data_IF_213533480139
#
_entry.id   IF_213533480139
#
_cell.length_a   1.000
_cell.length_b   1.000
_cell.length_c   1.000
_cell.angle_alpha   90.00
_cell.angle_beta   90.00
_cell.angle_gamma   90.00
#
_symmetry.space_group_name_H-M   'P 1'
#
loop_
_entity.id
_entity.type
_entity.pdbx_description
1 polymer ?
#
# COMPACT_ATOMS: atom_id res chain seq x y z
N UNK A 1 -3.84 27.09 -39.29
CA UNK A 1 -3.16 26.63 -39.02
C UNK A 1 -2.30 27.27 -37.37
N UNK A 2 -2.67 25.80 -36.76
CA UNK A 2 -1.85 25.70 -35.45
C UNK A 2 -1.50 26.95 -34.49
N UNK A 3 -2.45 26.57 -33.36
CA UNK A 3 -1.98 27.06 -32.28
C UNK A 3 -0.86 26.12 -31.21
N UNK A 4 0.34 27.14 -30.68
CA UNK A 4 1.38 26.53 -30.15
C UNK A 4 1.11 26.95 -28.42
N UNK A 5 0.71 25.97 -27.60
CA UNK A 5 0.91 26.37 -25.97
C UNK A 5 2.27 25.85 -25.69
N UNK A 6 3.25 27.02 -25.50
CA UNK A 6 4.06 26.60 -24.33
C UNK A 6 3.38 27.04 -23.25
N UNK A 7 3.46 26.20 -21.86
CA UNK A 7 3.22 25.82 -20.55
C UNK A 7 5.03 26.22 -20.06
N UNK A 8 5.34 27.23 -19.55
CA UNK A 8 6.47 27.35 -18.51
C UNK A 8 5.82 27.47 -17.37
N UNK A 9 6.15 26.22 -16.67
CA UNK A 9 6.03 25.91 -15.21
C UNK A 9 6.69 26.93 -14.57
N UNK A 10 5.98 27.99 -13.54
CA UNK A 10 6.31 28.77 -12.56
C UNK A 10 6.11 27.87 -11.27
N UNK A 11 7.28 27.44 -11.22
CA UNK A 11 7.29 27.12 -9.53
C UNK A 11 6.76 28.49 -8.70
N UNK A 12 5.92 28.05 -7.54
CA UNK A 12 5.55 28.63 -7.02
C UNK A 12 6.67 29.36 -5.94
N UNK A 13 7.78 29.67 -5.38
CA UNK A 13 8.60 30.27 -4.56
C UNK A 13 7.54 31.01 -4.13
N UNK A 14 7.47 31.02 -2.66
CA UNK A 14 6.70 31.74 -1.73
C UNK A 14 5.37 31.13 -1.26
N UNK A 15 4.91 30.01 -0.64
CA UNK A 15 4.08 29.64 -0.55
C UNK A 15 4.29 29.64 1.36
N UNK A 16 4.74 30.85 1.71
CA UNK A 16 4.17 31.49 3.20
C UNK A 16 2.84 32.37 3.03
N UNK A 17 1.83 31.23 3.67
CA UNK A 17 1.27 31.66 4.50
C UNK A 17 0.66 30.83 5.46
N UNK A 18 0.60 31.26 6.51
CA UNK A 18 0.20 31.01 7.99
C UNK A 18 -1.44 30.39 7.61
N UNK A 19 -1.42 29.13 6.85
CA UNK A 19 -2.92 28.35 6.92
C UNK A 19 -3.14 27.57 8.16
N UNK A 20 -3.61 27.91 9.29
CA UNK A 20 -4.36 26.96 10.35
C UNK A 20 -5.59 26.28 9.37
N UNK A 21 -5.27 25.26 8.74
CA UNK A 21 -5.98 24.65 8.14
C UNK A 21 -5.66 22.88 9.01
N UNK A 22 -6.91 23.15 9.86
CA UNK A 22 -6.61 21.77 10.36
C UNK A 22 -6.85 20.52 9.64
N UNK A 23 -6.17 19.50 10.07
CA UNK A 23 -6.13 18.48 9.17
C UNK A 23 -7.01 17.76 8.29
N UNK A 24 -8.37 18.19 9.10
CA UNK A 24 -10.18 17.60 8.81
C UNK A 24 -10.34 18.66 7.58
N UNK A 25 -9.89 20.07 7.41
CA UNK A 25 -10.07 20.51 6.36
C UNK A 25 -9.44 20.10 5.07
N UNK A 26 -8.41 19.76 5.16
CA UNK A 26 -7.48 18.61 4.07
C UNK A 26 -8.43 17.57 3.60
N UNK A 27 -8.50 16.77 4.73
CA UNK A 27 -9.14 15.13 4.60
C UNK A 27 -10.86 15.52 3.98
N UNK A 28 -11.72 16.26 4.09
CA UNK A 28 -12.75 17.19 3.90
C UNK A 28 -13.02 17.34 2.36
N UNK A 29 -11.95 18.09 1.81
CA UNK A 29 -11.68 18.24 0.27
C UNK A 29 -11.03 17.02 -0.48
N UNK A 30 -10.52 16.15 -0.09
CA UNK A 30 -9.87 14.63 -0.53
C UNK A 30 -11.24 14.09 -0.94
N UNK A 31 -12.31 13.88 0.25
CA UNK A 31 -13.67 12.85 0.04
C UNK A 31 -13.94 13.32 -1.21
N UNK A 32 -14.55 14.83 -1.52
CA UNK A 32 -15.25 14.77 -2.50
C UNK A 32 -14.18 15.31 -3.89
N UNK A 33 -12.85 15.08 -4.04
CA UNK A 33 -11.97 14.48 -5.26
C UNK A 33 -12.62 13.61 -6.07
N UNK A 34 -13.21 13.88 -7.04
CA UNK A 34 -13.64 12.58 -7.92
C UNK A 34 -12.88 12.11 -9.19
N UNK A 35 -11.08 12.65 -8.50
CA UNK A 35 -10.09 12.03 -9.35
C UNK A 35 -9.51 10.53 -8.02
N UNK A 36 -9.51 9.31 -8.81
CA UNK A 36 -9.12 8.56 -7.44
C UNK A 36 -7.98 9.00 -7.52
N UNK A 37 -6.85 9.42 -8.37
CA UNK A 37 -5.44 9.56 -8.65
C UNK A 37 -5.23 10.56 -7.31
N UNK A 38 -5.71 11.49 -6.98
CA UNK A 38 -5.74 12.72 -6.25
C UNK A 38 -5.59 12.33 -4.31
N UNK A 39 -7.02 11.41 -4.46
CA UNK A 39 -7.23 10.40 -3.50
C UNK A 39 -6.03 9.97 -3.27
N UNK A 40 -5.25 9.22 -3.69
CA UNK A 40 -4.39 8.10 -3.76
C UNK A 40 -2.46 8.68 -3.42
N UNK A 41 -2.55 9.66 -4.00
CA UNK A 41 -1.44 10.91 -3.77
C UNK A 41 -1.71 11.40 -2.22
N UNK A 42 -2.57 11.95 -1.84
CA UNK A 42 -2.86 12.35 -0.59
C UNK A 42 -2.73 11.53 0.57
N UNK A 43 -3.13 10.21 0.21
CA UNK A 43 -3.24 8.87 1.34
C UNK A 43 -2.13 8.31 1.26
N UNK A 44 -0.93 8.41 0.25
CA UNK A 44 0.59 8.47 0.10
C UNK A 44 1.45 9.40 0.86
N UNK A 45 1.33 10.88 1.40
CA UNK A 45 0.95 11.79 2.04
C UNK A 45 1.03 11.60 3.32
N UNK A 46 -0.16 11.20 3.47
CA UNK A 46 -0.97 10.70 4.96
C UNK A 46 -0.14 9.58 5.66
N UNK A 47 0.48 8.63 4.78
CA UNK A 47 1.40 7.59 5.74
C UNK A 47 2.64 8.14 5.95
N UNK A 48 3.14 9.44 5.58
CA UNK A 48 4.28 9.27 5.23
C UNK A 48 4.67 10.58 6.59
N UNK A 49 3.21 11.07 7.23
CA UNK A 49 2.77 12.17 8.44
C UNK A 49 2.22 11.60 9.66
N UNK A 50 1.63 10.36 9.34
CA UNK A 50 0.82 10.38 10.51
C UNK A 50 1.44 9.22 11.27
N UNK A 51 1.25 9.59 12.50
CA UNK A 51 1.88 8.41 13.41
C UNK A 51 0.64 7.26 13.92
N UNK A 52 1.01 6.36 14.45
CA UNK A 52 -0.03 4.91 14.50
C UNK A 52 -1.07 5.79 15.06
N UNK A 53 -1.24 6.30 16.00
CA UNK A 53 -2.74 6.61 17.15
C UNK A 53 -3.49 7.52 16.04
N UNK A 54 -2.42 8.59 15.35
CA UNK A 54 -3.36 9.29 14.31
C UNK A 54 -4.28 8.50 12.95
N UNK A 55 -3.34 7.64 12.68
CA UNK A 55 -3.86 6.62 11.90
C UNK A 55 -5.57 5.63 12.17
N UNK A 56 -5.29 5.37 13.69
CA UNK A 56 -6.39 4.57 14.16
C UNK A 56 -7.85 5.42 14.36
N UNK A 57 -7.64 6.68 13.99
CA UNK A 57 -8.74 8.01 14.28
C UNK A 57 -9.11 8.18 12.90
N UNK A 58 -8.88 7.62 12.11
CA UNK A 58 -9.36 7.84 10.49
C UNK A 58 -10.68 7.47 10.21
N UNK A 59 -11.22 8.40 9.89
CA UNK A 59 -12.92 8.46 9.37
C UNK A 59 -12.84 8.07 8.18
N UNK A 60 -12.17 7.40 7.12
CA UNK A 60 -12.62 6.51 6.19
C UNK A 60 -11.45 5.87 5.92
N UNK A 61 -11.11 4.72 6.44
CA UNK A 61 -10.29 3.99 6.49
C UNK A 61 -10.98 2.85 4.95
N UNK A 62 -11.92 2.50 5.21
CA UNK A 62 -12.57 1.66 3.99
C UNK A 62 -12.17 1.95 2.74
N UNK A 63 -12.61 3.65 2.33
CA UNK A 63 -12.36 4.36 1.04
C UNK A 63 -10.81 4.26 1.00
N UNK A 64 -10.20 4.48 1.85
CA UNK A 64 -8.47 4.35 1.49
C UNK A 64 -7.98 2.29 0.99
N UNK A 65 -8.52 1.71 2.17
CA UNK A 65 -8.34 0.37 1.83
C UNK A 65 -8.64 -0.04 0.46
N UNK A 66 -9.84 0.96 -0.42
CA UNK A 66 -10.33 0.07 -1.65
C UNK A 66 -9.44 0.35 -2.89
N UNK A 67 -9.56 2.02 -2.17
CA UNK A 67 -8.27 2.85 -3.64
C UNK A 67 -7.00 2.27 -3.64
N UNK A 68 -5.74 2.04 -2.36
CA UNK A 68 -5.02 0.99 -2.55
C UNK A 68 -4.81 -0.13 -3.40
N UNK A 69 -5.95 -0.64 -2.65
CA UNK A 69 -6.03 -2.11 -3.82
C UNK A 69 -6.52 -2.35 -5.09
N UNK A 70 -6.95 -1.15 -5.50
CA UNK A 70 -7.62 -0.83 -6.77
C UNK A 70 -6.34 -0.75 -7.43
N UNK A 71 -5.70 -0.14 -7.23
CA UNK A 71 -4.08 0.53 -7.89
C UNK A 71 -3.24 -0.88 -7.68
N UNK A 72 -3.37 -1.32 -6.75
CA UNK A 72 -1.87 -2.76 -6.70
C UNK A 72 -2.79 -3.47 -7.88
N UNK A 73 -4.11 -3.43 -7.53
CA UNK A 73 -4.86 -5.12 -8.41
C UNK A 73 -4.38 -4.40 -10.03
N UNK A 74 -4.40 -3.32 -10.30
CA UNK A 74 -4.63 -2.47 -11.69
C UNK A 74 -2.68 -2.48 -11.82
N UNK A 75 -2.15 -2.91 -11.19
CA UNK A 75 -0.41 -2.58 -11.02
C UNK A 75 0.26 -3.88 -11.47
N UNK A 76 -0.53 -5.05 -10.87
CA UNK A 76 -0.12 -6.33 -10.92
C UNK A 76 -0.60 -6.90 -12.35
N UNK A 77 -1.40 -7.11 -13.10
CA UNK A 77 -2.64 -7.30 -14.10
C UNK A 77 -2.06 -6.40 -15.23
N UNK A 78 -1.80 -5.27 -15.58
CA UNK A 78 -2.19 -3.96 -16.29
C UNK A 78 -0.28 -3.42 -16.09
N UNK A 79 0.29 -4.42 -16.38
CA UNK A 79 1.64 -3.24 -16.07
C UNK A 79 2.06 -2.66 -17.39
N UNK A 80 1.59 -3.11 -18.58
CA UNK A 80 2.08 -1.71 -20.15
C UNK A 80 1.34 -0.57 -19.92
N UNK A 81 -0.13 -0.46 -19.47
CA UNK A 81 -0.41 1.23 -20.00
C UNK A 81 -0.69 2.15 -18.74
N UNK A 82 -0.53 1.77 -17.27
CA UNK A 82 -0.57 2.77 -16.04
C UNK A 82 0.87 2.48 -15.43
N UNK A 83 1.66 2.19 -15.25
CA UNK A 83 2.68 1.72 -14.41
C UNK A 83 3.63 3.03 -14.29
N UNK A 84 4.08 3.62 -15.41
CA UNK A 84 4.61 4.71 -15.46
C UNK A 84 5.02 6.00 -14.51
N UNK A 85 3.23 6.13 -13.89
CA UNK A 85 3.36 6.91 -13.05
C UNK A 85 3.34 6.85 -11.40
N UNK A 86 3.04 5.41 -11.17
CA UNK A 86 3.35 5.04 -9.46
C UNK A 86 3.33 3.69 -9.58
N UNK A 87 5.01 3.51 -9.07
CA UNK A 87 5.56 2.27 -9.07
C UNK A 87 4.81 1.34 -7.64
N UNK A 88 5.09 0.19 -8.08
CA UNK A 88 3.85 -0.98 -7.12
C UNK A 88 4.73 -0.77 -5.49
N UNK A 89 5.95 -0.63 -5.64
CA UNK A 89 7.04 -0.53 -3.95
C UNK A 89 6.34 0.62 -3.94
N UNK A 90 5.76 1.65 -4.00
CA UNK A 90 5.41 3.53 -3.82
C UNK A 90 4.41 3.15 -3.12
N UNK A 91 3.48 1.98 -3.83
CA UNK A 91 1.61 1.89 -3.43
C UNK A 91 2.06 0.39 -1.98
N UNK A 92 2.85 -0.45 -1.70
CA UNK A 92 3.05 -0.95 -0.99
C UNK A 92 3.76 -0.18 0.42
N UNK A 93 5.16 0.77 0.18
CA UNK A 93 5.03 1.45 1.24
C UNK A 93 3.81 2.40 2.00
N UNK A 94 3.55 2.66 0.97
CA UNK A 94 2.08 3.92 1.84
C UNK A 94 1.12 2.99 2.37
N UNK A 95 0.98 1.85 1.71
CA UNK A 95 0.16 1.21 2.51
C UNK A 95 0.50 0.29 4.07
N UNK A 96 1.78 0.21 3.92
CA UNK A 96 2.69 -0.52 4.97
C UNK A 96 1.42 0.00 6.45
N UNK A 97 1.71 1.41 6.93
CA UNK A 97 1.54 1.97 7.89
C UNK A 97 0.10 1.99 8.74
N UNK A 98 -0.94 1.30 7.29
CA UNK A 98 -1.80 1.22 7.35
C UNK A 98 -2.53 -0.12 8.00
N UNK A 99 -2.02 -1.00 7.26
CA UNK A 99 -2.12 -2.41 7.47
C UNK A 99 -1.81 -2.54 9.23
N UNK A 100 -2.11 -1.70 9.57
CA UNK A 100 -1.37 -2.26 11.22
C UNK A 100 -3.00 -1.83 12.25
N UNK A 101 -4.12 -1.29 10.96
CA UNK A 101 -5.60 -0.74 11.54
C UNK A 101 -6.36 -1.94 11.37
N UNK A 102 -7.01 -2.05 12.00
CA UNK A 102 -8.35 -3.62 12.42
C UNK A 102 -9.35 -3.29 11.05
N UNK A 103 -9.85 -2.58 10.91
CA UNK A 103 -10.64 -2.09 9.88
C UNK A 103 -10.12 -2.08 8.53
N UNK A 104 -8.93 -1.73 8.55
CA UNK A 104 -8.03 -2.32 7.21
C UNK A 104 -8.12 -3.95 6.77
N UNK A 105 -7.61 -4.61 8.09
CA UNK A 105 -7.29 -6.30 8.06
C UNK A 105 -8.55 -6.51 7.62
N UNK A 106 -9.47 -5.98 8.30
CA UNK A 106 -10.82 -6.70 8.04
C UNK A 106 -11.49 -6.56 6.57
N UNK A 107 -11.50 -4.91 6.24
CA UNK A 107 -11.49 -4.41 4.75
C UNK A 107 -10.73 -5.63 3.91
N UNK A 108 -9.60 -5.99 3.30
CA UNK A 108 -9.17 -7.05 3.21
C UNK A 108 -9.28 -8.42 3.09
N UNK A 109 -9.58 -8.75 4.54
CA UNK A 109 -10.60 -9.91 4.61
C UNK A 109 -11.75 -10.30 3.71
N UNK A 110 -12.41 -9.26 3.76
CA UNK A 110 -13.73 -9.78 2.99
C UNK A 110 -13.95 -9.09 1.79
N UNK A 111 -12.93 -8.42 1.38
CA UNK A 111 -13.03 -8.02 -0.38
C UNK A 111 -11.89 -9.57 -0.69
N UNK A 112 -11.61 -9.99 0.05
CA UNK A 112 -10.39 -11.15 -0.78
C UNK A 112 -9.18 -10.49 -1.63
N UNK A 113 -8.95 -9.51 -1.17
CA UNK A 113 -7.48 -8.46 -1.15
C UNK A 113 -6.45 -9.46 -0.65
N UNK A 114 -6.68 -10.66 0.24
CA UNK A 114 -5.12 -10.91 0.81
C UNK A 114 -4.62 -11.81 -0.66
N UNK A 115 -5.22 -12.35 -1.57
CA UNK A 115 -4.66 -12.90 -2.70
C UNK A 115 -3.32 -12.13 -3.99
N UNK A 116 -3.95 -10.77 -3.82
CA UNK A 116 -3.05 -10.01 -4.30
C UNK A 116 -2.03 -9.25 -3.94
N UNK A 117 -1.80 -9.52 -2.25
CA UNK A 117 -0.39 -9.37 -1.50
C UNK A 117 0.53 -10.44 -1.60
N UNK A 118 -0.21 -12.03 -1.77
CA UNK A 118 0.58 -13.04 -2.51
C UNK A 118 1.32 -12.72 -3.38
N UNK A 119 0.48 -12.24 -4.21
CA UNK A 119 0.84 -12.13 -5.60
C UNK A 119 2.21 -10.98 -6.00
N UNK A 120 2.00 -9.98 -4.87
CA UNK A 120 3.32 -8.91 -4.92
C UNK A 120 4.72 -9.42 -3.96
N UNK A 121 4.25 -10.35 -3.63
CA UNK A 121 5.27 -11.21 -2.64
C UNK A 121 6.10 -12.57 -3.31
N UNK A 122 5.08 -12.98 -4.71
CA UNK A 122 5.47 -13.83 -5.46
C UNK A 122 6.20 -14.04 -6.59
N UNK A 123 5.36 -13.21 -7.51
CA UNK A 123 6.14 -12.23 -8.91
C UNK A 123 6.92 -12.35 -8.79
N UNK A 124 7.91 -13.14 -9.76
CA UNK A 124 9.17 -12.99 -10.32
C UNK A 124 9.93 -11.42 -10.88
N UNK A 125 9.02 -10.96 -11.48
CA UNK A 125 9.49 -9.63 -11.97
C UNK A 125 9.13 -8.61 -11.04
N UNK A 126 9.02 -8.88 -10.19
CA UNK A 126 8.12 -8.12 -8.97
C UNK A 126 9.73 -7.88 -7.80
N UNK A 127 10.58 -8.75 -7.95
CA UNK A 127 11.25 -9.33 -6.98
C UNK A 127 12.41 -8.45 -6.90
N UNK A 128 12.56 -6.72 -6.97
CA UNK A 128 13.31 -5.89 -5.75
C UNK A 128 13.13 -6.41 -4.45
N UNK A 129 14.42 -6.15 -3.82
CA UNK A 129 14.35 -6.83 -2.38
C UNK A 129 13.43 -5.98 -1.67
N UNK A 130 13.38 -5.22 -1.76
CA UNK A 130 12.21 -4.22 -1.02
C UNK A 130 10.88 -4.58 -1.27
N UNK A 131 10.44 -4.67 -2.54
CA UNK A 131 9.09 -4.54 -2.53
C UNK A 131 8.23 -6.50 -1.90
N UNK A 132 9.61 -7.17 -1.78
CA UNK A 132 9.44 -8.40 -1.37
C UNK A 132 9.42 -8.10 0.27
N UNK A 133 10.14 -7.41 0.65
CA UNK A 133 10.06 -7.06 2.36
C UNK A 133 8.73 -6.45 2.51
N UNK A 134 8.70 -5.52 1.70
CA UNK A 134 7.69 -4.61 1.93
C UNK A 134 6.19 -5.37 2.02
N UNK A 135 5.79 -6.51 1.01
CA UNK A 135 4.56 -7.19 0.93
C UNK A 135 4.72 -8.50 2.07
N UNK A 136 5.79 -8.87 2.49
CA UNK A 136 5.85 -9.37 3.31
C UNK A 136 5.25 -8.93 5.22
N UNK A 137 6.34 -7.63 5.34
CA UNK A 137 6.00 -6.77 6.72
C UNK A 137 4.47 -6.45 6.45
N UNK A 138 3.42 -6.53 5.02
CA UNK A 138 2.19 -6.36 5.19
C UNK A 138 1.50 -7.47 5.58
N UNK A 139 2.12 -8.69 5.00
CA UNK A 139 0.95 -9.82 5.16
C UNK A 139 1.46 -10.21 6.76
N UNK A 140 2.54 -10.18 7.17
CA UNK A 140 2.89 -10.44 8.82
C UNK A 140 2.45 -9.32 9.33
N UNK A 141 1.76 -7.83 9.20
CA UNK A 141 0.77 -7.55 10.19
C UNK A 141 -0.80 -7.86 9.70
N UNK A 142 -1.04 -8.29 8.43
CA UNK A 142 -2.88 -8.87 8.48
C UNK A 142 -2.94 -10.13 9.18
N UNK A 143 -1.89 -11.17 9.17
CA UNK A 143 -1.94 -11.67 9.87
C UNK A 143 -2.72 -11.79 11.60
N UNK A 144 -2.42 -11.25 12.07
CA UNK A 144 -2.70 -10.47 13.66
C UNK A 144 -4.11 -10.22 13.34
N UNK A 145 -5.13 -10.68 12.24
CA UNK A 145 -6.23 -10.73 11.95
C UNK A 145 -6.33 -12.38 11.90
N UNK A 146 -7.16 -12.93 12.35
CA UNK A 146 -8.24 -14.23 13.00
C UNK A 146 -8.28 -14.80 11.23
N UNK A 147 -9.09 -14.02 10.74
CA UNK A 147 -9.62 -14.58 9.26
C UNK A 147 -8.99 -14.65 8.13
N UNK A 148 -7.60 -13.83 8.10
CA UNK A 148 -6.66 -13.63 7.19
C UNK A 148 -5.67 -14.72 7.76
N UNK A 149 -4.93 -14.95 8.91
CA UNK A 149 -4.11 -16.17 9.33
C UNK A 149 -4.90 -16.97 9.27
N UNK A 150 -5.95 -17.78 9.26
CA UNK A 150 -7.11 -18.56 8.96
C UNK A 150 -7.06 -19.08 7.75
N UNK A 151 -6.85 -18.03 6.94
CA UNK A 151 -7.14 -18.01 4.98
C UNK A 151 -5.63 -18.29 4.62
N UNK A 152 -4.38 -17.67 5.36
CA UNK A 152 -3.26 -18.24 4.99
C UNK A 152 -2.58 -19.50 5.42
N UNK A 153 -3.18 -19.92 6.28
CA UNK A 153 -2.78 -21.18 6.71
C UNK A 153 -3.34 -22.08 6.19
N UNK A 154 -5.38 -22.31 5.56
CA UNK A 154 -5.89 -23.13 5.03
C UNK A 154 -5.44 -23.00 3.37
N UNK A 155 -5.53 -21.75 2.82
CA UNK A 155 -5.42 -21.76 1.30
C UNK A 155 -4.16 -21.05 0.80
N UNK A 156 -3.10 -20.97 1.61
CA UNK A 156 -1.99 -20.55 0.93
C UNK A 156 -0.51 -20.97 0.91
N UNK A 157 -0.64 -22.63 1.07
CA UNK A 157 0.53 -23.70 1.67
C UNK A 157 1.33 -23.76 0.73
N UNK A 158 1.39 -23.47 -0.81
CA UNK A 158 2.14 -22.68 -1.74
C UNK A 158 2.97 -21.92 -1.59
N UNK A 159 2.25 -20.65 -0.69
CA UNK A 159 3.66 -19.63 -0.60
C UNK A 159 4.03 -20.03 1.28
N UNK A 160 3.13 -20.36 1.75
CA UNK A 160 4.15 -20.98 3.09
C UNK A 160 5.66 -22.22 2.88
N UNK A 161 5.33 -22.65 1.52
CA UNK A 161 6.52 -23.44 1.36
C UNK A 161 7.86 -22.50 0.50
N UNK A 162 7.17 -21.60 -0.23
CA UNK A 162 7.84 -20.69 -0.85
C UNK A 162 8.81 -19.48 0.04
N UNK A 163 7.51 -19.26 1.27
CA UNK A 163 8.34 -18.44 2.72
C UNK A 163 9.37 -19.27 2.61
N UNK A 164 9.50 -20.72 3.53
CA UNK A 164 10.43 -21.48 4.31
C UNK A 164 11.84 -21.51 2.90
N UNK A 165 11.66 -21.39 1.86
CA UNK A 165 12.52 -21.08 1.18
C UNK A 165 13.27 -20.38 1.38
N UNK A 166 12.66 -18.75 1.10
CA UNK A 166 13.15 -17.74 1.29
C UNK A 166 14.05 -17.58 2.75
N UNK A 167 13.63 -18.25 3.86
CA UNK A 167 14.26 -17.75 4.88
C UNK A 167 15.54 -18.43 4.56
N UNK A 168 15.56 -19.69 4.07
CA UNK A 168 17.04 -20.15 4.01
C UNK A 168 17.94 -19.52 3.11
N UNK A 169 17.19 -19.25 1.87
CA UNK A 169 17.71 -18.51 0.50
C UNK A 169 18.33 -17.45 0.59
N UNK A 170 17.61 -16.80 1.26
CA UNK A 170 17.65 -15.14 1.34
C UNK A 170 18.48 -14.46 1.70
N UNK A 171 19.85 -13.27 1.49
CA UNK A 171 20.72 -12.81 1.89
C UNK A 171 20.02 -11.60 2.49
N UNK A 172 19.24 -11.34 2.71
CA UNK A 172 18.43 -9.90 2.99
C UNK A 172 17.98 -10.03 4.58
N UNK A 173 18.38 -9.37 5.43
CA UNK A 173 18.28 -9.52 6.57
C UNK A 173 16.94 -9.34 6.84
N UNK A 174 16.53 -8.16 6.25
CA UNK A 174 14.92 -7.52 6.35
C UNK A 174 13.87 -8.26 5.52
N UNK A 175 14.26 -9.41 4.51
CA UNK A 175 12.90 -9.99 4.01
C UNK A 175 13.44 -11.88 4.69
N UNK A 176 14.15 -12.38 5.49
CA UNK A 176 14.08 -13.17 5.88
C UNK A 176 13.26 -12.97 7.35
N UNK A 177 13.64 -11.64 8.24
CA UNK A 177 13.12 -11.44 9.33
C UNK A 177 11.83 -11.01 8.78
N UNK A 178 11.15 -10.85 7.99
CA UNK A 178 9.33 -10.48 7.59
C UNK A 178 8.86 -11.67 7.15
N UNK A 179 9.80 -12.39 6.57
CA UNK A 179 9.50 -14.13 6.17
C UNK A 179 9.35 -15.34 7.19
N UNK A 180 10.14 -14.99 8.43
CA UNK A 180 10.08 -15.33 9.59
C UNK A 180 8.91 -14.87 10.70
N UNK A 181 8.60 -13.15 10.51
CA UNK A 181 7.30 -12.63 11.20
C UNK A 181 6.00 -13.77 10.62
N UNK A 182 6.00 -13.66 9.33
CA UNK A 182 4.79 -14.45 8.81
C UNK A 182 4.68 -15.72 9.42
N UNK A 183 5.75 -16.73 8.94
CA UNK A 183 5.56 -18.24 9.52
C UNK A 183 5.42 -18.48 11.25
N UNK A 184 5.83 -17.39 11.80
CA UNK A 184 5.85 -17.52 13.24
C UNK A 184 4.34 -17.32 14.00
N UNK A 185 4.16 -16.77 13.38
CA UNK A 185 2.30 -16.00 13.44
C UNK A 185 1.19 -17.70 13.35
#
# INVERSE_FOLDING_TARGET
MQSMFYMTALLPTEYNSKTNLTDSAIFLKLKYANIHRVKLYAFMILAKILNKQDIQNLDNIDILTTIFIDYLYKAINDPSHTYQDVPVEHLLTSLKPFAQHDKIKDGIAKQNYFEILIRCATQIDLHVGLVLQTSLEIIWSLTFNKKIHQLLITSYDNFIRYLKTVLIHSTEQGVQAAAKGVLSC
#
